data_IF_085114169755
#
_entry.id   IF_085114169755
#
_cell.length_a   1.000
_cell.length_b   1.000
_cell.length_c   1.000
_cell.angle_alpha   90.00
_cell.angle_beta   90.00
_cell.angle_gamma   90.00
#
_symmetry.space_group_name_H-M   'P 1'
#
loop_
_entity.id
_entity.type
_entity.pdbx_description
1 polymer ?
#
# COMPACT_ATOMS: atom_id res chain seq x y z
N UNK A 1 -12.11 -0.58 14.52
CA UNK A 1 -11.61 -0.09 13.40
C UNK A 1 -10.86 -1.33 12.53
N UNK A 2 -11.21 -1.85 11.20
CA UNK A 2 -10.77 -2.65 10.45
C UNK A 2 -9.26 -2.41 9.73
N UNK A 3 -8.37 -2.89 9.70
CA UNK A 3 -7.11 -2.66 9.14
C UNK A 3 -6.99 -3.58 7.87
N UNK A 4 -6.79 -3.52 6.41
CA UNK A 4 -6.30 -3.81 5.80
C UNK A 4 -4.23 -3.75 5.30
N UNK A 5 -3.82 -4.77 5.33
CA UNK A 5 -2.21 -4.57 4.76
C UNK A 5 -2.20 -5.57 3.52
N UNK A 6 -1.97 -4.62 2.23
CA UNK A 6 -1.83 -4.76 0.76
C UNK A 6 0.01 -4.87 0.84
N UNK A 7 0.09 -6.28 0.78
CA UNK A 7 1.51 -6.76 0.63
C UNK A 7 2.32 -7.13 -0.63
N UNK A 8 2.81 -5.67 -1.36
CA UNK A 8 3.45 -5.73 -2.68
C UNK A 8 4.70 -6.43 -3.08
N UNK A 9 5.46 -7.24 -1.78
CA UNK A 9 6.32 -8.08 -1.89
C UNK A 9 6.29 -9.62 -2.33
N UNK A 10 6.49 -10.41 -3.25
CA UNK A 10 6.35 -11.67 -3.80
C UNK A 10 6.72 -12.94 -2.15
N UNK A 11 7.72 -12.05 -1.38
CA UNK A 11 7.53 -12.89 -0.20
C UNK A 11 6.47 -12.84 0.79
N UNK A 12 5.52 -13.62 0.98
CA UNK A 12 4.92 -13.20 2.14
C UNK A 12 5.06 -13.01 3.98
N UNK A 13 6.38 -13.46 4.04
CA UNK A 13 6.85 -13.52 5.03
C UNK A 13 8.50 -12.79 5.26
N UNK A 14 8.62 -11.99 4.15
CA UNK A 14 9.64 -11.08 4.21
C UNK A 14 9.68 -9.93 4.81
N UNK A 15 10.58 -8.86 4.55
CA UNK A 15 11.14 -7.46 5.08
C UNK A 15 9.74 -6.92 5.19
N UNK A 16 9.36 -6.79 4.18
CA UNK A 16 7.99 -5.84 3.96
C UNK A 16 6.83 -6.01 5.43
N UNK A 17 6.70 -7.94 5.12
CA UNK A 17 5.96 -8.07 6.00
C UNK A 17 5.94 -7.88 7.23
N UNK A 18 7.17 -8.37 7.50
CA UNK A 18 7.67 -7.64 9.03
C UNK A 18 7.21 -6.58 9.73
N UNK A 19 7.75 -5.30 8.25
CA UNK A 19 7.20 -3.96 9.07
C UNK A 19 5.61 -3.50 9.21
N UNK A 20 5.17 -4.65 8.63
CA UNK A 20 3.70 -4.63 8.73
C UNK A 20 3.59 -4.87 10.09
N UNK A 21 3.88 -6.04 10.58
CA UNK A 21 3.73 -6.38 11.86
C UNK A 21 4.45 -5.19 12.82
N UNK A 22 5.80 -4.74 12.90
CA UNK A 22 6.03 -3.69 13.73
C UNK A 22 5.09 -2.60 13.42
N UNK A 23 4.36 -2.36 12.30
CA UNK A 23 3.61 -1.29 12.34
C UNK A 23 2.03 -1.15 12.89
N UNK A 24 1.83 -2.59 12.70
CA UNK A 24 0.74 -3.21 13.40
C UNK A 24 0.84 -3.48 15.05
N UNK A 25 1.38 -3.90 15.61
CA UNK A 25 1.48 -4.65 16.60
C UNK A 25 0.71 -3.85 17.68
N UNK A 26 -0.05 -5.11 17.99
CA UNK A 26 -1.29 -5.05 18.86
C UNK A 26 -2.44 -4.89 18.72
N UNK A 27 -2.54 -4.58 17.05
CA UNK A 27 -3.79 -4.73 16.06
C UNK A 27 -3.96 -6.22 15.44
N UNK A 28 -5.19 -6.35 15.04
CA UNK A 28 -6.02 -7.33 14.51
C UNK A 28 -6.02 -6.59 13.26
N UNK A 29 -5.47 -7.55 11.98
CA UNK A 29 -5.43 -6.78 10.75
C UNK A 29 -5.68 -7.88 9.93
N UNK A 30 -6.01 -7.78 8.39
CA UNK A 30 -5.83 -8.93 7.30
C UNK A 30 -5.09 -8.70 6.50
N UNK A 31 -4.26 -9.34 5.79
CA UNK A 31 -3.43 -9.41 4.41
C UNK A 31 -3.77 -9.49 3.20
N UNK A 32 -3.68 -9.05 2.16
CA UNK A 32 -3.43 -9.11 1.02
C UNK A 32 -2.32 -9.29 0.34
N UNK A 33 -2.05 -10.58 -0.20
CA UNK A 33 -1.05 -10.55 -0.79
C UNK A 33 -1.31 -10.30 -1.97
N UNK A 34 -0.39 -9.45 -3.03
CA UNK A 34 -0.84 -8.79 -4.27
C UNK A 34 -0.28 -10.38 -5.45
N UNK A 35 0.72 -10.93 -4.48
CA UNK A 35 1.08 -12.16 -5.51
C UNK A 35 0.27 -13.33 -5.81
N UNK A 36 -1.06 -13.42 -5.01
CA UNK A 36 -2.03 -14.00 -5.36
C UNK A 36 -2.87 -13.98 -6.34
N UNK A 37 -2.77 -12.53 -6.38
CA UNK A 37 -4.17 -12.12 -6.98
C UNK A 37 -3.95 -11.75 -8.43
N UNK A 38 -4.36 -11.99 -9.37
CA UNK A 38 -4.34 -11.43 -10.73
C UNK A 38 -4.71 -10.40 -11.23
N UNK A 39 -3.94 -9.08 -10.79
CA UNK A 39 -3.89 -7.91 -11.46
C UNK A 39 -2.56 -7.26 -12.58
N UNK A 40 -4.06 -6.95 -13.38
CA UNK A 40 -3.04 -7.25 -14.76
C UNK A 40 -2.74 -5.59 -15.08
N UNK A 41 -1.98 -5.53 -15.83
CA UNK A 41 -1.23 -4.00 -16.05
C UNK A 41 -2.87 -2.91 -17.06
N UNK A 42 -2.70 -1.62 -16.40
CA UNK A 42 -3.62 -0.97 -16.99
C UNK A 42 -3.24 -0.91 -18.80
N UNK A 43 -4.38 -1.14 -19.50
CA UNK A 43 -4.90 -1.16 -20.61
C UNK A 43 -4.86 -3.05 -21.01
N UNK A 44 -5.02 -3.62 -20.28
CA UNK A 44 -4.87 -5.15 -20.02
C UNK A 44 -6.63 -5.51 -19.84
N UNK A 45 -7.30 -6.15 -20.63
CA UNK A 45 -8.45 -6.44 -20.28
C UNK A 45 -8.29 -8.46 -20.53
N UNK A 46 -8.89 -9.32 -19.39
CA UNK A 46 -8.92 -10.16 -19.27
C UNK A 46 -9.71 -10.41 -17.93
N UNK A 47 -10.57 -11.57 -18.29
CA UNK A 47 -12.35 -11.88 -17.52
C UNK A 47 -11.75 -12.51 -16.04
N UNK A 48 -10.34 -12.70 -15.82
CA UNK A 48 -10.15 -13.30 -14.64
C UNK A 48 -9.49 -12.21 -13.61
N UNK A 49 -9.20 -10.87 -14.09
CA UNK A 49 -8.69 -9.59 -13.34
C UNK A 49 -9.07 -9.95 -12.13
N UNK A 50 -8.70 -9.35 -10.98
CA UNK A 50 -9.18 -9.34 -9.40
C UNK A 50 -8.86 -8.12 -9.06
N UNK A 51 -9.38 -6.65 -9.82
CA UNK A 51 -8.87 -5.33 -9.37
C UNK A 51 -10.23 -5.16 -8.50
N UNK A 52 -11.18 -5.46 -9.04
CA UNK A 52 -12.32 -5.15 -8.51
C UNK A 52 -12.31 -5.83 -6.78
N UNK A 53 -12.09 -7.43 -7.07
CA UNK A 53 -11.92 -7.64 -5.68
C UNK A 53 -10.88 -7.02 -4.90
N UNK A 54 -10.20 -6.69 -5.10
CA UNK A 54 -9.01 -5.77 -3.96
C UNK A 54 -9.57 -4.29 -3.75
N UNK A 55 -9.93 -3.78 -4.87
CA UNK A 55 -11.18 -2.58 -4.68
C UNK A 55 -12.31 -2.80 -3.37
N UNK A 56 -12.77 -3.30 -3.88
CA UNK A 56 -13.45 -3.93 -2.31
C UNK A 56 -13.52 -4.38 -0.99
N UNK A 57 -12.03 -4.87 -0.97
CA UNK A 57 -11.43 -4.90 0.39
C UNK A 57 -11.00 -3.56 0.99
N UNK A 58 -10.62 -2.76 -0.12
CA UNK A 58 -10.05 -1.39 0.53
C UNK A 58 -11.06 -0.80 0.89
N UNK A 59 -11.99 -0.86 0.09
CA UNK A 59 -13.62 -0.68 0.62
C UNK A 59 -13.79 -0.81 1.91
N UNK A 60 -13.89 -1.54 2.55
CA UNK A 60 -14.37 -2.43 3.69
C UNK A 60 -13.13 -2.14 4.81
N UNK A 61 -12.24 -1.41 4.64
CA UNK A 61 -11.17 -1.20 5.39
C UNK A 61 -10.85 -0.28 6.27
N UNK A 62 -11.07 0.40 7.36
CA UNK A 62 -10.99 1.85 8.00
C UNK A 62 -9.16 2.64 7.95
N UNK A 63 -8.51 1.49 7.84
CA UNK A 63 -7.01 1.77 7.33
C UNK A 63 -6.29 1.05 6.32
N UNK A 64 -5.66 1.70 5.65
CA UNK A 64 -4.86 0.97 4.51
C UNK A 64 -3.74 1.07 4.66
N UNK A 65 -2.86 0.37 4.84
CA UNK A 65 -1.46 -0.04 4.82
C UNK A 65 -0.83 -0.78 3.46
N UNK A 66 -0.46 0.09 2.55
CA UNK A 66 0.77 -0.40 1.21
C UNK A 66 1.89 -0.46 1.45
N UNK A 67 2.29 -1.92 1.47
CA UNK A 67 4.19 -2.48 1.40
C UNK A 67 4.46 -2.32 0.06
N UNK A 68 5.72 -2.28 -0.24
CA UNK A 68 5.85 -2.28 -1.03
C UNK A 68 7.61 -2.74 -1.14
N UNK A 69 8.46 -3.69 -0.98
CA UNK A 69 9.92 -3.43 -1.49
C UNK A 69 10.32 -2.51 -2.62
N UNK A 70 11.94 -2.42 -2.17
CA UNK A 70 12.19 -1.22 -3.18
C UNK A 70 13.04 -2.12 -4.60
N UNK A 71 12.44 -1.88 -5.44
CA UNK A 71 13.17 -2.74 -7.02
C UNK A 71 12.98 -1.46 -8.06
N UNK A 72 14.28 -1.19 -8.56
CA UNK A 72 14.80 -0.76 -9.34
C UNK A 72 14.43 0.79 -8.74
N UNK A 73 15.10 1.16 -7.83
CA UNK A 73 14.99 1.98 -7.23
C UNK A 73 13.56 2.49 -6.99
N UNK A 74 12.21 2.31 -6.74
CA UNK A 74 10.99 2.63 -7.00
C UNK A 74 10.35 1.44 -6.25
N UNK A 75 9.11 1.59 -6.13
CA UNK A 75 8.38 0.31 -5.66
C UNK A 75 7.84 -0.82 -6.74
N UNK A 76 7.46 -1.75 -6.06
CA UNK A 76 7.49 -2.51 -7.05
C UNK A 76 6.25 -3.05 -8.10
N UNK A 77 6.82 -3.81 -8.97
CA UNK A 77 5.61 -3.98 -10.14
C UNK A 77 3.94 -3.77 -9.58
N UNK A 78 3.74 -4.91 -8.67
CA UNK A 78 2.62 -4.87 -8.24
C UNK A 78 1.72 -3.84 -7.85
N UNK A 79 2.73 -3.37 -6.67
CA UNK A 79 2.04 -1.77 -6.56
C UNK A 79 1.87 -1.04 -7.16
N UNK A 80 3.04 -0.84 -8.57
CA UNK A 80 2.45 0.45 -9.49
C UNK A 80 1.67 -0.08 -10.20
N UNK A 81 1.14 -1.13 -10.32
CA UNK A 81 -0.04 -1.89 -11.46
C UNK A 81 -1.11 -1.74 -10.57
N UNK A 82 -1.63 -1.71 -9.03
CA UNK A 82 -2.26 -1.37 -8.29
C UNK A 82 -3.09 0.25 -8.45
N UNK A 83 -1.76 0.90 -8.67
CA UNK A 83 -2.04 2.33 -8.31
C UNK A 83 -2.53 2.63 -10.23
N UNK A 84 -1.74 2.38 -11.01
CA UNK A 84 -1.93 2.74 -12.46
C UNK A 84 -3.33 2.30 -12.70
N UNK A 85 -4.19 1.54 -12.04
CA UNK A 85 -5.30 0.61 -12.51
C UNK A 85 -6.43 1.28 -11.55
N UNK A 86 -6.39 2.16 -11.04
CA UNK A 86 -7.33 3.20 -9.89
C UNK A 86 -7.65 4.16 -11.51
N UNK A 87 -7.00 4.31 -12.27
CA UNK A 87 -6.67 5.76 -13.06
C UNK A 87 -8.43 5.16 -14.24
N UNK A 88 -9.43 5.94 -13.93
CA UNK A 88 -10.21 5.88 -14.76
C UNK A 88 -11.45 5.03 -13.95
N UNK A 89 -11.48 3.82 -13.24
CA UNK A 89 -12.10 3.26 -12.99
C UNK A 89 -12.97 3.71 -11.47
N UNK A 90 -11.65 4.51 -10.48
CA UNK A 90 -12.11 4.86 -9.61
C UNK A 90 -12.47 6.54 -9.48
N UNK A 91 -13.05 7.13 -8.36
CA UNK A 91 -13.50 8.33 -8.74
C UNK A 91 -12.60 9.15 -7.74
N UNK A 92 -12.23 10.25 -8.33
CA UNK A 92 -11.57 11.34 -6.97
C UNK A 92 -12.36 11.13 -5.72
N UNK A 93 -11.79 10.70 -4.54
CA UNK A 93 -12.63 10.66 -3.19
C UNK A 93 -13.43 9.45 -2.97
N UNK A 94 -13.06 8.73 -3.79
CA UNK A 94 -14.43 7.48 -3.64
C UNK A 94 -13.60 6.35 -2.59
N UNK A 95 -12.42 6.73 -1.88
CA UNK A 95 -11.89 6.20 -0.43
C UNK A 95 -12.12 6.74 0.51
N UNK A 96 -12.81 7.95 0.50
CA UNK A 96 -12.57 8.75 1.69
C UNK A 96 -13.10 8.48 2.94
N UNK A 97 -12.39 9.07 4.24
CA UNK A 97 -12.61 8.70 5.69
C UNK A 97 -11.95 7.72 6.16
N UNK A 98 -10.55 7.32 5.10
CA UNK A 98 -9.99 6.59 5.26
C UNK A 98 -8.31 6.25 5.72
N UNK A 99 -7.58 6.17 6.79
CA UNK A 99 -6.74 6.40 6.55
C UNK A 99 -5.30 5.37 5.56
N UNK A 100 -4.24 6.14 5.43
CA UNK A 100 -3.49 5.39 4.49
C UNK A 100 -1.85 5.48 5.22
N UNK A 101 -1.21 4.19 4.65
CA UNK A 101 0.16 4.06 5.13
C UNK A 101 0.34 3.37 4.23
N UNK A 102 2.21 4.25 3.88
CA UNK A 102 2.78 2.99 2.99
C UNK A 102 4.20 2.92 3.32
N UNK A 103 4.29 1.83 3.09
CA UNK A 103 5.96 1.10 3.77
C UNK A 103 6.46 0.76 2.51
N UNK A 104 7.83 1.28 2.39
CA UNK A 104 8.81 0.81 1.31
C UNK A 104 9.99 0.88 1.66
N UNK A 105 11.09 -0.66 1.84
CA UNK A 105 11.58 -0.69 2.39
C UNK A 105 12.98 -1.80 1.38
N UNK A 106 13.97 -0.93 1.47
CA UNK A 106 15.31 -2.02 0.68
C UNK A 106 16.34 -2.08 1.27
N UNK A 107 17.48 -2.43 1.00
CA UNK A 107 18.91 -2.99 1.17
C UNK A 107 19.27 -1.47 1.57
N UNK A 108 19.48 -0.95 1.35
CA UNK A 108 20.04 0.77 1.27
C UNK A 108 19.62 1.95 0.27
N UNK A 109 18.28 1.85 0.31
CA UNK A 109 17.56 2.94 -0.73
C UNK A 109 17.85 4.11 -0.48
N UNK A 110 18.31 5.10 -0.94
CA UNK A 110 18.52 6.32 -1.08
C UNK A 110 17.69 7.36 -0.77
N UNK A 111 18.24 8.39 -0.40
CA UNK A 111 16.79 9.83 0.04
C UNK A 111 15.87 9.93 -1.00
N UNK A 112 16.49 10.21 -2.12
CA UNK A 112 16.15 10.57 -3.28
C UNK A 112 14.83 9.66 -4.03
N UNK A 113 15.20 8.14 -3.57
CA UNK A 113 14.50 7.37 -3.58
C UNK A 113 12.84 7.51 -2.52
N UNK A 114 13.19 7.65 -1.42
CA UNK A 114 12.31 7.78 -0.48
C UNK A 114 11.22 8.36 -0.90
N UNK A 115 11.65 10.08 -0.74
CA UNK A 115 11.25 11.05 -1.38
C UNK A 115 10.23 11.16 -2.46
N UNK A 116 11.00 10.53 -3.61
CA UNK A 116 9.97 10.36 -4.81
C UNK A 116 8.59 9.65 -4.46
N UNK A 117 9.14 8.31 -4.30
CA UNK A 117 8.08 7.00 -3.53
C UNK A 117 7.13 7.88 -2.93
N UNK A 118 7.29 8.54 -1.65
CA UNK A 118 6.87 9.17 -0.82
C UNK A 118 5.12 10.34 -1.31
N UNK A 119 6.23 10.81 -2.09
CA UNK A 119 5.67 12.08 -3.34
C UNK A 119 4.19 11.19 -4.28
N UNK A 120 4.49 10.27 -4.78
CA UNK A 120 3.16 9.38 -5.51
C UNK A 120 2.56 9.28 -4.74
N UNK A 121 2.89 8.37 -3.45
CA UNK A 121 1.64 7.83 -2.95
C UNK A 121 1.29 8.89 -1.83
N UNK A 122 2.14 9.77 -1.37
CA UNK A 122 0.77 10.90 -1.15
C UNK A 122 -0.43 11.88 -1.59
N UNK A 123 -0.07 11.89 -3.36
CA UNK A 123 -0.91 12.18 -4.01
C UNK A 123 -1.99 11.20 -4.00
N UNK A 124 -1.50 10.21 -4.18
CA UNK A 124 -2.39 9.12 -4.50
C UNK A 124 -3.77 9.17 -3.46
N UNK A 125 -2.95 9.38 -2.48
CA UNK A 125 -4.12 8.77 -1.20
C UNK A 125 -4.91 10.38 -1.20
N UNK A 126 -4.18 11.34 -1.41
CA UNK A 126 -4.85 12.59 -1.49
C UNK A 126 -6.32 12.84 -2.59
N UNK A 127 -5.86 12.12 -3.57
CA UNK A 127 -6.56 11.94 -4.95
C UNK A 127 -7.73 11.02 -4.69
N UNK A 128 -7.65 10.12 -4.07
CA UNK A 128 -9.00 8.91 -3.52
C UNK A 128 -9.18 9.73 -2.41
N UNK A 129 -9.25 10.49 -1.35
CA UNK A 129 -9.70 11.05 -0.52
C UNK A 129 -9.07 10.36 1.05
N UNK A 130 -8.24 9.56 0.58
CA UNK A 130 -7.67 9.22 2.03
C UNK A 130 -6.75 10.00 2.87
N UNK A 131 -6.68 9.85 4.10
CA UNK A 131 -5.61 10.64 5.17
C UNK A 131 -4.62 10.12 5.13
N UNK A 132 -3.59 10.86 4.49
CA UNK A 132 -2.08 10.05 4.16
C UNK A 132 -1.40 10.49 5.72
N UNK A 133 -1.18 9.71 6.48
CA UNK A 133 -0.72 9.27 7.67
C UNK A 133 1.32 9.41 7.80
N UNK A 134 1.55 8.36 6.74
CA UNK A 134 2.71 8.95 6.20
C UNK A 134 3.67 7.91 5.59
N UNK A 135 4.82 7.61 5.58
CA UNK A 135 5.80 6.60 5.47
C UNK A 135 6.78 6.07 6.13
N UNK A 136 6.97 4.83 5.99
CA UNK A 136 7.87 3.96 7.15
C UNK A 136 8.60 3.25 6.23
N UNK A 137 10.14 3.58 6.73
CA UNK A 137 11.17 2.49 5.93
C UNK A 137 11.95 1.39 6.76
N UNK A 138 11.86 2.06 8.26
CA UNK A 138 12.84 0.98 9.12
C UNK A 138 11.59 1.28 9.98
N UNK A 139 12.11 0.22 11.20
CA UNK A 139 11.08 -0.11 12.20
C UNK A 139 10.88 1.12 13.11
N UNK A 140 11.62 2.25 12.98
CA UNK A 140 11.37 3.40 14.15
C UNK A 140 10.52 4.00 13.60
N UNK A 141 10.74 4.15 12.15
CA UNK A 141 9.45 4.88 11.30
C UNK A 141 8.06 4.36 11.87
N UNK A 142 8.28 3.56 11.51
CA UNK A 142 6.68 2.35 11.64
C UNK A 142 6.06 2.68 13.13
N UNK A 143 6.95 2.59 14.42
CA UNK A 143 6.32 2.54 15.22
C UNK A 143 6.34 3.80 15.86
N UNK A 144 6.46 5.20 14.83
CA UNK A 144 6.15 6.25 15.00
C UNK A 144 4.68 6.67 14.27
N UNK A 145 4.67 6.42 13.31
CA UNK A 145 3.40 6.18 12.17
C UNK A 145 2.28 5.36 13.69
N UNK A 146 2.67 4.41 14.32
CA UNK A 146 1.32 3.57 14.67
C UNK A 146 1.05 4.23 15.62
N UNK A 147 1.71 5.40 16.75
CA UNK A 147 0.96 5.75 17.58
C UNK A 147 0.43 7.14 16.91
N UNK A 148 0.26 7.36 15.35
CA UNK A 148 -0.71 8.31 14.74
C UNK A 148 -1.68 7.78 14.08
N UNK A 149 -2.06 5.98 14.56
CA UNK A 149 -3.10 5.29 13.90
C UNK A 149 -4.68 5.72 14.94
N UNK A 150 -4.06 5.90 15.88
CA UNK A 150 -4.57 5.89 17.20
C UNK A 150 -5.02 4.51 18.04
#
# INVERSE_FOLDING_TARGET
MSVLFINGSPNKKGNTARLASELLDGRAYETLDLVDYKLYSYGQKFDDDQFDEIVSRMKAADIIVVGSPVYWHNMCGSVRNLLDRFYGPIRSGELSGRKFVFLFQGAAPEPWMLEKAEYTMSRFARMYGMEYVGMASNSGEARAIAQKLG
#
